data_IF_189215794643
#
_entry.id   IF_189215794643
#
_cell.length_a   1.000
_cell.length_b   1.000
_cell.length_c   1.000
_cell.angle_alpha   90.00
_cell.angle_beta   90.00
_cell.angle_gamma   90.00
#
_symmetry.space_group_name_H-M   'P 1'
#
loop_
_entity.id
_entity.type
_entity.pdbx_description
1 polymer ?
#
# COMPACT_ATOMS: atom_id res chain seq x y z
N UNK A 1 27.91 -26.67 5.89
CA UNK A 1 26.72 -27.25 5.70
C UNK A 1 25.90 -27.27 7.16
N UNK A 2 25.13 -26.39 7.22
CA UNK A 2 24.26 -26.00 8.85
C UNK A 2 23.14 -25.48 8.94
N UNK A 3 22.41 -25.65 7.63
CA UNK A 3 20.87 -24.78 7.36
C UNK A 3 19.83 -26.31 7.79
N UNK A 4 20.05 -26.54 7.20
CA UNK A 4 18.94 -28.38 7.38
C UNK A 4 18.99 -28.59 9.45
N UNK A 5 20.01 -28.63 9.36
CA UNK A 5 20.50 -28.94 11.07
C UNK A 5 19.74 -28.23 11.91
N UNK A 6 19.91 -26.98 11.77
CA UNK A 6 19.07 -25.52 12.43
C UNK A 6 17.37 -25.66 12.44
N UNK A 7 17.11 -26.38 11.07
CA UNK A 7 15.46 -26.05 10.51
C UNK A 7 15.16 -27.69 11.65
N UNK A 8 15.89 -28.42 11.51
CA UNK A 8 15.40 -29.59 12.36
C UNK A 8 15.06 -29.32 13.83
N UNK A 9 16.13 -28.64 14.48
CA UNK A 9 16.60 -28.17 15.83
C UNK A 9 15.31 -27.64 15.97
N UNK A 10 14.90 -26.48 14.99
CA UNK A 10 13.46 -25.77 15.31
C UNK A 10 12.36 -26.29 15.34
N UNK A 11 12.49 -27.34 14.04
CA UNK A 11 10.63 -27.90 14.25
C UNK A 11 10.24 -29.53 14.94
N UNK A 12 11.61 -29.74 15.56
CA UNK A 12 11.38 -30.65 16.60
C UNK A 12 11.28 -29.74 17.92
N UNK A 13 11.78 -28.87 18.45
CA UNK A 13 11.57 -28.41 19.51
C UNK A 13 10.26 -27.30 19.78
N UNK A 14 9.92 -26.60 18.24
CA UNK A 14 8.60 -26.26 18.54
C UNK A 14 7.18 -27.44 18.35
N UNK A 15 7.16 -28.54 17.72
CA UNK A 15 6.49 -29.72 17.61
C UNK A 15 6.33 -30.05 19.05
N UNK A 16 7.84 -30.29 19.97
CA UNK A 16 7.75 -31.26 21.42
C UNK A 16 6.73 -29.85 22.05
N UNK A 17 6.85 -28.86 22.18
CA UNK A 17 5.97 -27.65 22.94
C UNK A 17 4.89 -27.98 22.90
N UNK A 18 4.07 -28.24 21.72
CA UNK A 18 2.59 -28.15 20.94
C UNK A 18 2.53 -29.53 21.59
N UNK A 19 2.98 -30.34 21.43
CA UNK A 19 2.71 -31.93 22.26
C UNK A 19 2.70 -31.64 23.89
N UNK A 20 3.22 -31.00 24.41
CA UNK A 20 3.22 -31.17 26.04
C UNK A 20 2.80 -30.03 26.43
N UNK A 21 2.20 -28.78 25.60
CA UNK A 21 0.79 -28.31 25.72
C UNK A 21 -0.29 -28.86 25.85
N UNK A 22 -0.49 -29.81 25.20
CA UNK A 22 -1.44 -30.88 24.76
C UNK A 22 -1.86 -31.75 25.61
N UNK A 23 -0.41 -32.20 26.18
CA UNK A 23 -0.38 -33.64 27.32
C UNK A 23 -0.75 -32.91 28.89
N UNK A 24 -0.25 -31.88 29.17
CA UNK A 24 0.55 -31.57 30.34
C UNK A 24 -0.75 -30.80 30.94
N UNK A 25 -1.74 -30.13 30.23
CA UNK A 25 -2.75 -29.04 30.62
C UNK A 25 -2.94 -28.52 31.68
N UNK A 26 -1.92 -27.62 32.06
CA UNK A 26 -1.67 -26.94 32.78
C UNK A 26 -2.71 -25.75 33.47
N UNK A 27 -3.79 -25.53 33.57
CA UNK A 27 -5.04 -24.88 33.70
C UNK A 27 -4.91 -23.72 34.78
N UNK A 28 -4.19 -23.98 35.75
CA UNK A 28 -4.27 -23.41 37.45
C UNK A 28 -3.56 -22.63 37.67
N UNK A 29 -2.32 -22.59 37.09
CA UNK A 29 -1.21 -21.57 38.41
C UNK A 29 -1.02 -20.25 36.81
N UNK A 30 -1.41 -19.28 37.05
CA UNK A 30 -1.30 -17.86 36.97
C UNK A 30 -2.20 -17.02 36.53
N UNK A 31 -2.92 -16.33 37.42
CA UNK A 31 -3.75 -15.62 36.91
C UNK A 31 -2.85 -13.83 36.92
N UNK A 32 -1.84 -13.63 37.81
CA UNK A 32 -0.87 -12.00 37.67
C UNK A 32 0.03 -12.57 36.23
N UNK A 33 0.60 -13.54 35.83
CA UNK A 33 1.14 -13.84 34.80
C UNK A 33 0.68 -13.74 33.68
N UNK A 34 -0.29 -13.94 33.73
CA UNK A 34 -0.96 -13.75 31.77
C UNK A 34 -1.07 -12.68 31.70
N UNK A 35 -1.46 -10.85 32.44
CA UNK A 35 -1.13 -10.04 31.74
C UNK A 35 -0.42 -9.37 31.63
N UNK A 36 1.13 -9.46 32.09
CA UNK A 36 2.29 -9.55 31.69
C UNK A 36 2.82 -10.13 30.72
N UNK A 37 2.33 -11.52 30.32
CA UNK A 37 2.46 -12.30 29.16
C UNK A 37 2.01 -11.62 28.03
N UNK A 38 0.77 -11.65 28.27
CA UNK A 38 -0.33 -10.99 27.30
C UNK A 38 0.26 -9.51 26.74
N UNK A 39 0.59 -8.78 27.65
CA UNK A 39 1.32 -6.93 27.15
C UNK A 39 2.67 -7.59 26.13
N UNK A 40 3.36 -8.36 26.93
CA UNK A 40 4.65 -8.85 26.08
C UNK A 40 4.45 -9.45 24.93
N UNK A 41 3.32 -10.23 24.92
CA UNK A 41 2.61 -10.81 23.33
C UNK A 41 2.29 -9.86 22.48
N UNK A 42 1.47 -8.31 22.84
CA UNK A 42 1.07 -7.52 22.14
C UNK A 42 2.32 -6.45 21.70
N UNK A 43 3.30 -6.80 22.67
CA UNK A 43 4.63 -5.98 22.72
C UNK A 43 5.63 -6.04 20.83
N UNK A 44 5.48 -7.66 21.20
CA UNK A 44 5.74 -8.46 20.11
C UNK A 44 5.51 -8.89 18.63
N UNK A 45 4.14 -8.54 18.86
CA UNK A 45 3.63 -8.98 18.19
C UNK A 45 3.43 -7.42 16.99
N UNK A 46 3.40 -6.28 18.01
CA UNK A 46 3.45 -4.77 17.45
C UNK A 46 5.15 -4.52 16.59
N UNK A 47 5.94 -5.23 17.45
CA UNK A 47 7.34 -4.84 16.86
C UNK A 47 7.55 -5.79 15.31
N UNK A 48 7.30 -6.93 15.16
CA UNK A 48 6.93 -7.62 14.26
C UNK A 48 6.36 -7.03 13.12
N UNK A 49 5.03 -6.36 13.46
CA UNK A 49 4.51 -5.80 12.31
C UNK A 49 5.14 -4.54 12.08
N UNK A 50 5.32 -3.64 12.98
CA UNK A 50 6.85 -2.68 12.21
C UNK A 50 8.03 -2.77 11.76
N UNK A 51 8.42 -4.34 12.04
CA UNK A 51 9.88 -4.37 11.48
C UNK A 51 9.55 -5.33 10.16
N UNK A 52 8.22 -5.52 10.03
CA UNK A 52 7.27 -5.88 8.35
C UNK A 52 7.36 -4.69 7.60
N UNK A 53 6.71 -3.45 8.38
CA UNK A 53 6.53 -2.09 7.72
C UNK A 53 7.85 -1.85 7.50
N UNK A 54 8.57 -1.41 7.90
CA UNK A 54 10.04 -0.88 7.50
C UNK A 54 10.41 -1.62 6.47
N UNK A 55 10.73 -3.10 6.64
CA UNK A 55 10.94 -3.86 5.75
C UNK A 55 10.66 -3.39 4.05
N UNK A 56 8.74 -3.47 4.47
CA UNK A 56 8.17 -2.78 2.99
C UNK A 56 8.68 -1.18 2.70
N UNK A 57 8.69 -0.54 3.21
CA UNK A 57 9.22 0.87 3.48
C UNK A 57 10.16 1.35 2.26
N UNK A 58 11.63 0.18 3.32
CA UNK A 58 13.16 0.13 2.73
C UNK A 58 13.10 -0.49 0.85
N UNK A 59 11.97 -1.42 0.91
CA UNK A 59 11.87 -2.30 -0.81
C UNK A 59 10.64 -0.98 -1.67
N UNK A 60 10.10 -0.52 -0.76
CA UNK A 60 9.44 0.82 -1.75
C UNK A 60 10.14 1.82 -1.70
N UNK A 61 11.45 2.28 -1.08
CA UNK A 61 11.99 3.50 -1.38
C UNK A 61 13.35 3.38 -2.31
N UNK A 62 13.56 2.28 -2.45
CA UNK A 62 14.74 1.26 -3.29
C UNK A 62 13.93 1.67 -5.06
N UNK A 63 12.61 1.06 -4.94
CA UNK A 63 12.33 1.20 -6.24
C UNK A 63 11.66 2.61 -6.50
N UNK A 64 11.42 3.33 -5.67
CA UNK A 64 11.41 4.91 -6.06
C UNK A 64 12.71 5.80 -6.52
N UNK A 65 13.54 5.28 -5.84
CA UNK A 65 15.28 5.82 -5.84
C UNK A 65 15.50 5.47 -7.47
N UNK A 66 14.84 4.41 -7.85
CA UNK A 66 15.52 3.82 -9.56
C UNK A 66 14.52 4.68 -10.34
N UNK A 67 13.06 5.10 -10.13
CA UNK A 67 12.49 5.58 -10.48
C UNK A 67 12.69 6.95 -10.94
N UNK A 68 13.10 7.78 -9.57
CA UNK A 68 14.16 8.88 -9.65
C UNK A 68 15.15 9.05 -10.34
N UNK A 69 16.30 8.03 -10.32
CA UNK A 69 17.07 7.96 -10.98
C UNK A 69 17.24 7.52 -12.52
N UNK A 70 15.80 7.06 -13.32
CA UNK A 70 16.10 7.39 -14.77
C UNK A 70 15.93 8.50 -15.09
N UNK A 71 17.27 8.21 -16.30
CA UNK A 71 17.59 9.66 -16.91
C UNK A 71 16.94 10.20 -17.90
N UNK A 72 16.32 11.00 -17.99
CA UNK A 72 15.54 11.72 -18.97
C UNK A 72 15.98 12.10 -19.90
N UNK A 73 16.08 11.06 -21.43
CA UNK A 73 16.43 11.10 -22.20
C UNK A 73 15.81 12.89 -22.85
N UNK A 74 16.33 13.59 -23.95
CA UNK A 74 15.93 14.31 -24.50
C UNK A 74 15.14 14.24 -25.75
N UNK A 75 15.21 12.92 -26.51
CA UNK A 75 14.24 12.78 -27.44
C UNK A 75 13.29 12.28 -27.58
N UNK A 76 12.09 12.58 -28.17
CA UNK A 76 10.81 12.50 -28.16
C UNK A 76 10.42 11.17 -28.08
N UNK A 77 10.89 10.77 -28.65
CA UNK A 77 10.48 8.61 -28.96
C UNK A 77 11.09 8.47 -27.60
N UNK A 78 11.89 8.96 -27.01
CA UNK A 78 12.36 8.37 -25.65
C UNK A 78 11.75 8.85 -24.50
N UNK A 79 11.26 9.84 -24.93
CA UNK A 79 10.43 10.90 -23.78
C UNK A 79 9.23 9.60 -23.63
N UNK A 80 8.15 9.13 -25.36
CA UNK A 80 6.98 8.92 -25.22
C UNK A 80 7.00 7.13 -24.73
N UNK A 81 8.65 6.23 -25.06
CA UNK A 81 8.53 4.97 -24.35
C UNK A 81 8.64 4.86 -23.00
N UNK A 82 9.33 6.40 -22.36
CA UNK A 82 9.46 6.53 -20.62
C UNK A 82 8.46 6.53 -20.29
N UNK A 83 7.37 7.22 -21.14
CA UNK A 83 5.83 7.73 -20.44
C UNK A 83 5.19 6.73 -20.34
N UNK A 84 5.24 5.51 -21.53
CA UNK A 84 4.55 4.32 -21.29
C UNK A 84 4.83 3.43 -20.52
N UNK A 85 5.92 3.05 -20.36
CA UNK A 85 6.56 2.27 -19.22
C UNK A 85 6.28 2.41 -17.76
N UNK A 86 6.26 3.93 -17.83
CA UNK A 86 5.70 4.70 -16.16
C UNK A 86 4.08 4.53 -15.95
N UNK A 87 3.13 4.58 -17.31
CA UNK A 87 1.97 4.38 -17.18
C UNK A 87 1.65 2.89 -16.82
N UNK A 88 2.03 1.90 -17.61
CA UNK A 88 2.05 0.37 -17.15
C UNK A 88 2.44 0.55 -15.75
N UNK A 89 3.53 0.97 -15.10
CA UNK A 89 3.73 0.46 -13.71
C UNK A 89 2.85 1.01 -13.06
N UNK A 90 2.09 1.79 -13.27
CA UNK A 90 1.61 2.84 -12.51
C UNK A 90 -0.35 1.90 -12.27
N UNK A 91 -0.61 1.86 -13.82
CA UNK A 91 -1.94 0.71 -13.83
C UNK A 91 -1.30 -1.01 -12.91
N UNK A 92 -0.62 -1.39 -12.87
CA UNK A 92 -0.01 -2.52 -12.02
C UNK A 92 -0.34 -2.29 -10.11
N UNK A 93 0.45 -0.56 -9.73
CA UNK A 93 0.76 -0.65 -8.69
C UNK A 93 0.05 0.10 -8.36
N UNK A 94 -1.51 0.51 -8.65
CA UNK A 94 -2.20 1.27 -8.61
C UNK A 94 -2.93 1.51 -7.06
N UNK A 95 -3.10 2.87 -7.11
CA UNK A 95 -3.62 3.18 -5.51
C UNK A 95 -4.48 2.73 -4.73
N UNK A 96 -4.07 2.24 -3.81
CA UNK A 96 -4.57 1.28 -2.66
C UNK A 96 -5.52 2.54 -1.56
N UNK A 97 -6.54 2.30 -0.83
CA UNK A 97 -7.64 2.79 -0.13
C UNK A 97 -6.68 3.22 0.65
N UNK A 98 -6.29 4.33 1.65
CA UNK A 98 -5.12 4.81 2.78
C UNK A 98 -6.58 5.49 4.69
N UNK A 99 -7.80 5.05 3.93
CA UNK A 99 -8.57 5.35 5.19
C UNK A 99 -9.47 4.46 5.12
N UNK A 100 -9.80 4.19 6.47
CA UNK A 100 -10.39 2.91 6.75
C UNK A 100 -10.25 1.47 6.51
N UNK A 101 -9.92 0.81 7.41
CA UNK A 101 -9.41 -0.55 7.20
C UNK A 101 -8.73 -1.15 7.85
N UNK A 102 -7.93 -2.54 7.78
CA UNK A 102 -6.57 -2.97 8.31
C UNK A 102 -5.30 -2.85 7.22
N UNK A 103 -4.71 -2.53 7.73
CA UNK A 103 -3.61 -2.38 6.39
C UNK A 103 -3.07 -0.94 5.50
N UNK A 104 -3.58 -0.07 6.44
CA UNK A 104 -3.71 1.03 6.18
C UNK A 104 -2.21 2.20 5.96
N UNK A 105 -1.60 1.48 7.02
CA UNK A 105 -0.20 2.17 6.95
C UNK A 105 0.91 1.18 5.74
N UNK A 106 0.82 -0.05 5.39
CA UNK A 106 0.90 -0.99 4.51
C UNK A 106 0.67 -0.07 3.27
N UNK A 107 -0.38 0.17 2.92
CA UNK A 107 -1.04 1.01 1.64
C UNK A 107 -0.72 2.09 1.88
N UNK A 108 -0.15 3.09 2.40
CA UNK A 108 0.34 4.20 2.83
C UNK A 108 1.38 4.22 2.15
N UNK A 109 2.54 3.25 2.82
CA UNK A 109 3.73 2.70 2.04
C UNK A 109 3.66 2.08 0.42
N UNK A 110 3.04 1.82 0.20
CA UNK A 110 2.93 1.12 -1.48
C UNK A 110 2.44 2.32 -2.30
N UNK A 111 1.55 3.01 -1.78
CA UNK A 111 1.47 4.18 -2.73
C UNK A 111 2.08 4.99 -3.01
N UNK A 112 3.33 4.98 -2.39
CA UNK A 112 4.74 6.11 -2.33
C UNK A 112 5.35 6.28 -3.69
N UNK A 113 5.12 4.67 -4.23
CA UNK A 113 5.75 4.60 -5.42
C UNK A 113 4.68 4.66 -6.62
N UNK A 114 3.76 4.43 -6.88
CA UNK A 114 2.64 5.05 -8.06
C UNK A 114 2.68 6.62 -7.73
N UNK A 115 3.10 7.03 -6.49
CA UNK A 115 3.03 8.62 -6.41
C UNK A 115 4.27 8.82 -7.21
N UNK A 116 5.53 8.46 -7.06
CA UNK A 116 6.59 8.53 -7.64
C UNK A 116 6.98 8.31 -9.51
N UNK A 117 5.96 7.53 -9.66
CA UNK A 117 6.37 7.39 -10.90
C UNK A 117 5.18 8.52 -11.91
N UNK A 118 3.83 8.91 -11.21
CA UNK A 118 3.25 10.02 -11.01
C UNK A 118 3.89 10.98 -11.76
N UNK A 119 4.82 11.39 -10.77
CA UNK A 119 5.13 12.57 -10.44
C UNK A 119 6.17 12.82 -11.53
N UNK A 120 6.90 11.75 -11.90
CA UNK A 120 7.53 11.60 -13.10
C UNK A 120 7.41 11.62 -14.50
N UNK A 121 6.19 10.82 -14.59
CA UNK A 121 5.55 11.34 -15.64
C UNK A 121 5.01 12.66 -15.77
N UNK A 122 4.69 13.45 -15.04
CA UNK A 122 4.72 14.90 -15.12
C UNK A 122 5.45 15.64 -15.65
N UNK A 123 6.31 14.89 -14.91
CA UNK A 123 7.98 15.82 -15.59
C UNK A 123 8.30 15.97 -16.76
N UNK A 124 7.90 14.46 -17.51
CA UNK A 124 8.26 14.38 -18.91
C UNK A 124 7.15 14.69 -19.23
N UNK A 125 6.20 14.91 -19.30
CA UNK A 125 5.15 14.87 -19.71
C UNK A 125 5.22 16.79 -19.71
N UNK A 126 5.45 17.82 -18.77
CA UNK A 126 6.15 19.08 -18.95
C UNK A 126 7.27 18.89 -19.99
N UNK A 127 8.40 18.48 -19.72
CA UNK A 127 9.35 18.35 -21.10
C UNK A 127 9.04 18.22 -22.26
N UNK A 128 7.99 17.32 -22.39
CA UNK A 128 7.41 16.89 -23.69
C UNK A 128 6.98 18.21 -24.27
N UNK A 129 6.19 18.93 -23.95
CA UNK A 129 5.38 20.24 -24.16
C UNK A 129 6.93 21.52 -24.52
N UNK A 130 7.62 21.41 -23.61
CA UNK A 130 8.74 22.51 -23.72
C UNK A 130 10.15 21.82 -25.30
N UNK A 131 9.91 20.74 -25.47
CA UNK A 131 10.27 19.86 -26.72
C UNK A 131 9.51 20.34 -28.03
N UNK A 132 8.76 20.99 -28.08
CA UNK A 132 7.65 21.34 -29.21
C UNK A 132 7.42 19.89 -29.82
N UNK A 133 6.62 19.10 -29.12
CA UNK A 133 6.08 17.59 -30.02
C UNK A 133 5.16 18.42 -30.23
N UNK A 134 4.55 16.86 -31.46
CA UNK A 134 3.57 17.15 -32.40
C UNK A 134 2.46 17.65 -31.02
N UNK A 135 1.25 18.75 -31.08
CA UNK A 135 0.68 18.53 -30.48
C UNK A 135 -0.70 17.19 -30.46
N UNK A 136 -0.78 16.72 -31.22
CA UNK A 136 -2.00 15.46 -30.75
C UNK A 136 -1.11 14.45 -29.71
N UNK A 137 0.43 14.24 -29.55
CA UNK A 137 0.94 13.14 -29.03
C UNK A 137 1.38 13.28 -27.64
N UNK A 138 1.05 14.99 -27.39
CA UNK A 138 1.06 15.56 -26.11
C UNK A 138 -0.51 15.47 -25.55
N UNK A 139 -1.78 15.66 -26.50
CA UNK A 139 -2.88 15.41 -26.20
C UNK A 139 -3.01 14.05 -25.29
N UNK A 140 -2.64 12.97 -26.39
CA UNK A 140 -2.74 11.53 -26.11
C UNK A 140 -2.56 11.40 -24.58
N UNK A 141 -0.92 12.16 -24.37
CA UNK A 141 -0.73 11.58 -22.99
C UNK A 141 -1.07 12.48 -21.55
N UNK A 142 -1.90 13.67 -22.39
CA UNK A 142 -2.16 14.68 -21.24
C UNK A 142 -4.45 14.03 -21.19
N UNK A 143 -4.66 13.21 -21.82
CA UNK A 143 -5.54 12.71 -21.90
C UNK A 143 -5.36 11.53 -20.49
N UNK A 144 -4.34 11.29 -20.39
CA UNK A 144 -3.90 9.39 -19.96
C UNK A 144 -3.40 10.28 -18.58
N UNK A 145 -2.31 11.44 -18.26
CA UNK A 145 -2.48 12.36 -17.05
C UNK A 145 -4.04 12.33 -16.33
N UNK A 146 -4.84 13.16 -16.86
CA UNK A 146 -6.17 13.49 -16.21
C UNK A 146 -6.49 11.85 -16.09
N UNK A 147 -6.97 10.98 -16.60
CA UNK A 147 -7.52 10.17 -16.49
C UNK A 147 -6.56 9.20 -15.04
N UNK A 148 -5.51 9.50 -14.96
CA UNK A 148 -4.67 8.73 -13.38
C UNK A 148 -4.92 9.53 -12.40
N UNK A 149 -4.83 10.76 -12.59
CA UNK A 149 -5.22 12.30 -11.12
C UNK A 149 -6.41 11.37 -10.97
N UNK A 150 -7.34 10.86 -11.60
CA UNK A 150 -8.79 11.01 -11.07
C UNK A 150 -9.17 9.69 -10.11
N UNK A 151 -7.72 8.25 -11.14
CA UNK A 151 -7.70 7.11 -10.14
C UNK A 151 -7.53 7.20 -8.62
N UNK A 152 -5.85 7.98 -8.92
CA UNK A 152 -5.28 8.39 -7.65
C UNK A 152 -6.04 8.62 -6.86
N UNK A 153 -7.21 9.41 -6.64
CA UNK A 153 -8.23 10.21 -5.89
C UNK A 153 -8.81 9.32 -5.49
N UNK A 154 -9.67 8.83 -6.42
CA UNK A 154 -10.77 7.33 -6.47
C UNK A 154 -9.97 6.01 -5.94
N UNK A 155 -8.97 5.83 -6.00
CA UNK A 155 -8.38 4.78 -5.26
C UNK A 155 -8.21 5.18 -3.45
N UNK A 156 -7.40 6.42 -3.53
CA UNK A 156 -6.97 6.56 -1.85
C UNK A 156 -8.15 6.87 -1.28
N UNK A 157 -8.99 7.60 -1.57
CA UNK A 157 -10.33 8.09 -1.28
C UNK A 157 -11.80 6.90 -1.07
N UNK A 158 -11.79 5.61 -2.42
CA UNK A 158 -12.88 4.67 -2.37
C UNK A 158 -13.94 4.81 -1.29
N UNK A 159 -12.63 4.39 0.08
CA UNK A 159 -13.61 4.10 1.62
C UNK A 159 -14.97 5.16 1.63
N UNK A 160 -13.59 6.49 1.87
CA UNK A 160 -14.68 7.77 2.16
C UNK A 160 -15.66 8.19 1.49
N UNK A 161 -15.63 7.60 -0.20
CA UNK A 161 -17.03 8.38 -0.55
C UNK A 161 -17.76 7.21 -0.20
N UNK A 162 -17.51 6.20 -0.09
CA UNK A 162 -18.63 5.02 0.54
C UNK A 162 -19.49 5.73 1.66
N UNK A 163 -18.47 6.30 2.70
CA UNK A 163 -18.37 6.20 3.95
C UNK A 163 -19.98 7.45 3.88
N UNK A 164 -19.39 8.95 3.06
CA UNK A 164 -19.69 9.89 2.70
C UNK A 164 -21.42 9.36 2.02
N UNK A 165 -21.43 8.81 0.83
CA UNK A 165 -23.02 8.42 0.47
C UNK A 165 -23.73 7.85 1.37
N UNK A 166 -23.15 6.83 2.09
CA UNK A 166 -24.02 6.21 3.22
C UNK A 166 -24.63 6.97 4.35
N UNK A 167 -23.85 7.94 4.92
CA UNK A 167 -24.27 9.25 5.36
C UNK A 167 -25.68 10.14 4.95
N UNK A 168 -25.50 10.28 3.84
CA UNK A 168 -26.39 11.38 2.33
C UNK A 168 -27.54 10.53 2.68
N UNK A 169 -27.38 9.19 2.46
CA UNK A 169 -28.53 8.25 2.06
C UNK A 169 -29.48 7.95 3.70
N UNK A 170 -28.54 7.98 4.99
CA UNK A 170 -29.24 8.03 5.81
C UNK A 170 -29.94 9.87 6.15
N UNK A 171 -29.91 10.56 5.87
CA UNK A 171 -30.05 12.14 6.02
C UNK A 171 -31.27 12.12 4.87
N UNK A 172 -31.57 11.47 3.60
CA UNK A 172 -32.45 11.60 2.78
C UNK A 172 -33.43 10.84 3.33
N UNK A 173 -33.32 9.86 4.15
CA UNK A 173 -33.87 9.03 4.83
C UNK A 173 -35.02 9.87 5.42
N UNK A 174 -34.17 10.37 6.55
CA UNK A 174 -34.59 10.72 7.95
C UNK A 174 -35.45 11.88 7.88
N UNK A 175 -35.09 13.12 6.35
CA UNK A 175 -36.32 13.79 5.86
C UNK A 175 -37.39 13.21 5.69
N UNK A 176 -36.95 11.94 4.94
CA UNK A 176 -38.55 11.58 4.22
C UNK A 176 -39.75 11.20 5.16
N UNK A 177 -38.77 10.55 6.11
CA UNK A 177 -39.37 10.02 7.48
C UNK A 177 -40.25 11.33 8.32
N UNK A 178 -39.52 12.47 8.35
CA UNK A 178 -40.01 13.81 8.79
C UNK A 178 -40.70 14.31 8.41
N UNK A 179 -40.88 14.15 7.20
CA UNK A 179 -41.99 14.84 5.93
C UNK A 179 -43.86 13.88 6.19
N UNK A 180 -43.29 12.88 6.57
CA UNK A 180 -44.57 11.44 6.35
C UNK A 180 -45.45 11.63 8.09
N UNK A 181 -44.49 12.14 8.95
CA UNK A 181 -44.87 12.47 10.46
C UNK A 181 -45.84 13.40 10.36
#
# INVERSE_FOLDING_TARGET
MGFFQSAKNQVGRDLGKVISNAVFGDKHASVYRRAQSKARQEQHEEQIQQNQLNGLNRAVLDNVDKVLGTTVSNDVNDICNTLDLFHSQMLINGWKPIIFGDGTDENRINNKYPDACYCKFKQLLFKLKASNCNQDIYDHYYGIYKTLNRRKIWGKFSRLFLFIFFWIALAIFWIIMSALD
#
